data_IF_498816409911
#
_entry.id   IF_498816409911
#
_cell.length_a   1.000
_cell.length_b   1.000
_cell.length_c   1.000
_cell.angle_alpha   90.00
_cell.angle_beta   90.00
_cell.angle_gamma   90.00
#
_symmetry.space_group_name_H-M   'P 1'
#
loop_
_entity.id
_entity.type
_entity.pdbx_description
1 polymer ?
#
# COMPACT_ATOMS: atom_id res chain seq x y z
N UNK A 1 -19.16 -32.12 -37.26
CA UNK A 1 -20.18 -31.20 -36.31
C UNK A 1 -19.83 -30.12 -35.45
N UNK A 2 -19.43 -29.18 -36.57
CA UNK A 2 -19.30 -27.68 -35.48
C UNK A 2 -20.02 -27.66 -34.25
N UNK A 3 -19.74 -27.09 -33.01
CA UNK A 3 -19.92 -25.90 -32.99
C UNK A 3 -18.50 -25.16 -31.66
N UNK A 4 -17.99 -24.00 -32.51
CA UNK A 4 -17.11 -22.83 -31.95
C UNK A 4 -18.17 -22.55 -31.16
N UNK A 5 -17.56 -21.79 -29.62
CA UNK A 5 -18.14 -20.79 -29.03
C UNK A 5 -16.72 -20.40 -28.21
N UNK A 6 -15.70 -19.54 -28.38
CA UNK A 6 -16.16 -18.03 -28.81
C UNK A 6 -16.53 -17.33 -27.47
N UNK A 7 -15.81 -16.43 -26.97
CA UNK A 7 -15.72 -15.48 -25.95
C UNK A 7 -15.72 -15.74 -24.26
N UNK A 8 -14.63 -16.01 -23.36
CA UNK A 8 -14.52 -15.12 -22.49
C UNK A 8 -13.36 -15.26 -22.41
N UNK A 9 -12.01 -14.53 -22.77
CA UNK A 9 -10.48 -14.40 -22.48
C UNK A 9 -10.75 -12.60 -21.74
N UNK A 10 -11.32 -12.48 -20.79
CA UNK A 10 -10.81 -11.20 -19.73
C UNK A 10 -10.83 -11.85 -18.36
N UNK A 11 -9.66 -11.80 -17.82
CA UNK A 11 -9.63 -12.14 -16.62
C UNK A 11 -8.91 -14.18 -16.50
N UNK A 12 -7.97 -14.30 -16.74
CA UNK A 12 -7.14 -15.87 -16.44
C UNK A 12 -6.65 -15.22 -14.64
N UNK A 13 -7.00 -16.26 -13.59
CA UNK A 13 -6.57 -16.31 -12.65
C UNK A 13 -5.14 -16.06 -12.57
N UNK A 14 -4.15 -15.92 -13.67
CA UNK A 14 -2.87 -16.10 -13.53
C UNK A 14 -1.88 -17.25 -12.91
N UNK A 15 -1.72 -17.20 -11.71
CA UNK A 15 -0.98 -18.00 -10.95
C UNK A 15 -1.63 -18.43 -9.98
N UNK A 16 -2.58 -17.79 -9.31
CA UNK A 16 -3.91 -18.16 -8.08
C UNK A 16 -4.87 -19.00 -8.43
N UNK A 17 -5.08 -19.99 -7.48
CA UNK A 17 -6.05 -20.80 -7.20
C UNK A 17 -7.19 -20.33 -7.01
N UNK A 18 -8.40 -21.03 -6.89
CA UNK A 18 -9.77 -20.46 -6.76
C UNK A 18 -9.81 -19.74 -5.47
N UNK A 19 -9.34 -20.71 -4.24
CA UNK A 19 -9.08 -20.50 -2.67
C UNK A 19 -8.49 -18.52 -2.94
N UNK A 20 -7.72 -18.69 -3.16
CA UNK A 20 -6.57 -17.49 -3.38
C UNK A 20 -7.66 -16.40 -4.20
N UNK A 21 -8.13 -16.49 -5.09
CA UNK A 21 -8.87 -15.62 -5.90
C UNK A 21 -10.03 -15.35 -4.91
N UNK A 22 -10.72 -16.36 -4.13
CA UNK A 22 -11.78 -16.06 -2.91
C UNK A 22 -11.76 -15.04 -1.72
N UNK A 23 -10.03 -15.41 -1.19
CA UNK A 23 -9.84 -14.57 -0.17
C UNK A 23 -9.38 -13.07 -1.11
N UNK A 24 -9.03 -12.58 -1.99
CA UNK A 24 -8.50 -11.63 -2.33
C UNK A 24 -9.75 -11.02 -2.84
N UNK A 25 -10.83 -11.22 -3.62
CA UNK A 25 -11.97 -11.13 -3.64
C UNK A 25 -12.94 -10.19 -2.47
N UNK A 26 -13.14 -11.32 -0.96
CA UNK A 26 -13.42 -10.94 0.09
C UNK A 26 -13.00 -9.42 0.51
N UNK A 27 -11.74 -9.40 0.50
CA UNK A 27 -10.32 -8.50 0.89
C UNK A 27 -10.78 -7.07 0.04
N UNK A 28 -11.15 -7.25 -1.21
CA UNK A 28 -11.59 -6.45 -2.27
C UNK A 28 -13.30 -6.48 -2.29
N UNK A 29 -13.98 -5.58 -2.52
CA UNK A 29 -15.72 -5.70 -2.64
C UNK A 29 -15.87 -5.16 -0.98
N UNK A 30 -17.24 -4.63 -0.96
CA UNK A 30 -17.81 -4.47 0.27
C UNK A 30 -18.97 -5.25 0.65
N UNK A 31 -19.58 -6.17 1.47
CA UNK A 31 -20.28 -6.76 1.53
C UNK A 31 -21.82 -6.07 2.29
N UNK A 32 -21.32 -4.83 2.76
CA UNK A 32 -22.99 -4.21 3.14
C UNK A 32 -24.05 -3.56 2.66
N UNK A 33 -24.76 -4.04 2.92
CA UNK A 33 -26.49 -3.71 2.28
C UNK A 33 -26.21 -1.52 1.79
N UNK A 34 -27.24 -1.58 0.67
CA UNK A 34 -27.22 -0.12 0.26
C UNK A 34 -27.44 0.55 1.43
N UNK A 35 -28.33 0.44 2.12
CA UNK A 35 -28.20 1.27 2.95
C UNK A 35 -26.98 1.65 4.17
N UNK A 36 -26.01 1.18 3.48
CA UNK A 36 -24.87 1.10 4.27
C UNK A 36 -23.70 1.60 3.79
N UNK A 37 -23.92 1.28 2.14
CA UNK A 37 -23.05 2.09 1.76
C UNK A 37 -23.10 3.81 1.59
N UNK A 38 -24.66 3.80 1.84
CA UNK A 38 -25.23 5.28 1.27
C UNK A 38 -24.47 5.68 2.86
N UNK A 39 -24.86 4.85 4.12
CA UNK A 39 -24.39 5.59 5.57
C UNK A 39 -22.67 6.35 5.43
N UNK A 40 -21.63 5.12 4.69
CA UNK A 40 -20.22 5.54 4.91
C UNK A 40 -20.11 6.37 3.63
N UNK A 41 -21.01 7.11 3.08
CA UNK A 41 -20.60 8.76 2.61
C UNK A 41 -20.72 9.41 3.32
N UNK A 42 -21.40 9.67 4.41
CA UNK A 42 -20.82 10.66 5.39
C UNK A 42 -20.35 10.29 6.93
N UNK A 43 -21.38 8.86 7.34
CA UNK A 43 -20.75 8.63 8.92
C UNK A 43 -20.02 7.74 8.68
N UNK A 44 -19.02 7.45 9.87
CA UNK A 44 -17.49 6.69 9.66
C UNK A 44 -17.94 4.80 9.88
N UNK A 45 -17.13 4.61 9.62
CA UNK A 45 -17.55 3.05 9.42
C UNK A 45 -17.13 2.53 10.35
N UNK A 46 -17.64 2.06 11.77
CA UNK A 46 -17.66 1.22 12.92
C UNK A 46 -16.65 0.24 12.25
N UNK A 47 -17.06 -0.72 11.41
CA UNK A 47 -16.54 -1.75 11.21
C UNK A 47 -15.09 -2.81 10.73
N UNK A 48 -14.42 -1.38 10.35
CA UNK A 48 -13.41 -1.28 9.78
C UNK A 48 -12.16 -1.57 10.81
N UNK A 49 -11.60 -2.68 10.29
CA UNK A 49 -10.66 -3.54 11.08
C UNK A 49 -9.05 -2.37 11.97
N UNK A 50 -9.17 -1.26 11.42
CA UNK A 50 -8.52 -0.29 11.70
C UNK A 50 -8.95 1.02 12.79
N UNK A 51 -10.21 0.42 13.19
CA UNK A 51 -10.77 1.57 14.00
C UNK A 51 -11.88 2.43 13.36
N UNK A 52 -12.72 2.84 13.88
CA UNK A 52 -13.62 3.98 13.24
C UNK A 52 -13.06 4.89 12.38
N UNK A 53 -13.51 4.93 11.05
CA UNK A 53 -12.49 6.17 10.25
C UNK A 53 -13.97 6.09 9.30
N UNK A 54 -13.71 7.61 8.92
CA UNK A 54 -14.88 8.35 7.68
C UNK A 54 -14.07 7.56 6.35
N UNK A 55 -15.35 7.26 5.52
CA UNK A 55 -14.36 6.86 3.98
C UNK A 55 -15.11 7.66 2.98
N UNK A 56 -16.32 8.40 3.15
CA UNK A 56 -16.96 9.36 1.83
C UNK A 56 -16.32 10.48 2.18
N UNK A 57 -17.51 11.41 2.00
CA UNK A 57 -17.41 12.99 1.42
C UNK A 57 -17.12 13.88 2.63
N UNK A 58 -17.05 13.12 4.20
CA UNK A 58 -16.33 13.94 5.04
C UNK A 58 -15.14 13.45 5.60
N UNK A 59 -14.60 12.53 4.63
CA UNK A 59 -13.13 12.34 5.25
C UNK A 59 -12.34 13.26 5.76
N UNK A 60 -11.13 13.19 6.87
CA UNK A 60 -10.79 14.76 7.14
C UNK A 60 -10.03 15.29 5.71
N UNK A 61 -9.46 14.62 4.81
CA UNK A 61 -8.50 15.26 3.69
C UNK A 61 -9.14 15.99 2.93
N UNK A 62 -10.91 15.76 2.99
CA UNK A 62 -11.38 16.62 2.03
C UNK A 62 -12.06 17.95 2.65
N UNK A 63 -11.56 18.07 3.94
CA UNK A 63 -12.23 19.17 4.86
C UNK A 63 -13.70 19.90 4.50
N UNK A 64 -13.96 20.80 4.02
CA UNK A 64 -15.39 21.30 3.65
C UNK A 64 -15.65 21.35 2.39
N UNK A 65 -14.88 20.80 1.32
CA UNK A 65 -14.89 20.74 -0.07
C UNK A 65 -16.47 19.85 -0.30
N UNK A 66 -16.68 18.70 -0.32
CA UNK A 66 -17.87 18.19 -0.71
C UNK A 66 -18.91 18.95 -0.08
N UNK A 67 -19.11 19.08 1.23
CA UNK A 67 -20.48 19.85 1.83
C UNK A 67 -20.48 21.27 1.27
N UNK A 68 -19.32 22.10 0.82
CA UNK A 68 -19.76 23.06 0.16
C UNK A 68 -20.06 22.86 -1.44
N UNK A 69 -19.68 22.12 -2.00
CA UNK A 69 -19.77 22.03 -2.98
C UNK A 69 -21.75 21.39 -3.28
N UNK A 70 -21.72 20.75 -2.42
CA UNK A 70 -23.39 20.47 -2.67
C UNK A 70 -23.99 21.55 -1.70
N UNK A 71 -23.63 22.40 -1.23
CA UNK A 71 -24.93 23.74 -1.07
C UNK A 71 -24.79 24.65 -2.12
N UNK A 72 -23.41 24.84 -3.16
CA UNK A 72 -23.55 25.00 -4.55
C UNK A 72 -24.08 24.93 -5.16
N UNK A 73 -24.03 23.49 -5.60
CA UNK A 73 -25.03 23.00 -6.86
C UNK A 73 -26.49 23.13 -6.20
N UNK A 74 -26.86 22.80 -5.18
CA UNK A 74 -28.18 23.04 -4.59
C UNK A 74 -28.93 24.31 -4.67
N UNK A 75 -27.91 25.17 -4.67
CA UNK A 75 -27.97 26.44 -4.68
C UNK A 75 -28.23 26.75 -6.11
N UNK A 76 -27.50 26.38 -6.99
CA UNK A 76 -27.62 26.38 -8.15
C UNK A 76 -28.70 25.46 -9.25
N UNK A 77 -29.27 24.83 -8.49
CA UNK A 77 -30.29 24.17 -8.41
C UNK A 77 -31.94 24.73 -8.29
N UNK A 78 -31.80 25.63 -7.10
CA UNK A 78 -32.94 26.15 -5.78
C UNK A 78 -33.09 27.26 -6.84
N UNK A 79 -32.33 28.33 -7.32
CA UNK A 79 -32.41 29.60 -7.74
C UNK A 79 -32.72 29.39 -9.49
N UNK A 80 -33.60 28.10 -9.78
CA UNK A 80 -33.61 28.03 -10.98
C UNK A 80 -35.09 28.65 -12.44
N UNK A 81 -35.42 29.56 -11.07
CA UNK A 81 -36.74 30.30 -11.45
C UNK A 81 -35.34 32.01 -12.29
N UNK A 82 -34.23 32.41 -11.81
CA UNK A 82 -33.73 33.45 -11.89
C UNK A 82 -32.32 33.14 -12.72
N UNK A 83 -31.80 32.42 -12.42
CA UNK A 83 -30.61 32.07 -13.25
C UNK A 83 -30.46 31.84 -14.55
N UNK A 84 -29.12 32.56 -15.01
CA UNK A 84 -28.81 32.20 -16.83
C UNK A 84 -28.79 30.92 -17.27
N UNK A 85 -29.53 30.41 -17.82
CA UNK A 85 -29.46 29.29 -18.89
C UNK A 85 -28.63 28.91 -18.85
N UNK A 86 -27.48 28.71 -19.04
CA UNK A 86 -26.31 28.18 -19.36
C UNK A 86 -25.68 27.71 -17.85
N UNK A 87 -25.52 28.60 -16.80
CA UNK A 87 -25.56 28.35 -15.42
C UNK A 87 -26.45 26.96 -15.13
N UNK A 88 -27.86 26.47 -15.84
CA UNK A 88 -28.55 25.44 -15.21
C UNK A 88 -28.17 24.69 -15.48
N UNK A 89 -27.35 24.37 -17.24
CA UNK A 89 -26.94 23.35 -18.10
C UNK A 89 -25.61 22.69 -16.91
N UNK A 90 -24.99 23.62 -16.99
CA UNK A 90 -23.57 23.19 -15.86
C UNK A 90 -23.97 22.50 -14.70
N UNK A 91 -24.71 23.31 -13.91
CA UNK A 91 -25.43 22.71 -12.44
C UNK A 91 -25.70 21.16 -12.96
N UNK A 92 -26.83 20.75 -13.85
CA UNK A 92 -27.51 19.53 -14.19
C UNK A 92 -25.78 18.94 -14.73
N UNK A 93 -25.27 19.33 -15.77
CA UNK A 93 -24.34 18.46 -16.04
C UNK A 93 -23.01 18.17 -14.81
N UNK A 94 -22.87 18.81 -14.18
CA UNK A 94 -21.95 18.91 -13.10
C UNK A 94 -22.84 17.64 -11.82
N UNK A 95 -23.99 18.42 -11.43
CA UNK A 95 -24.67 17.27 -10.47
C UNK A 95 -25.10 15.97 -11.18
N UNK A 96 -25.19 15.44 -12.46
CA UNK A 96 -24.91 14.03 -12.99
C UNK A 96 -23.55 13.64 -12.78
N UNK A 97 -22.22 14.20 -13.47
CA UNK A 97 -21.04 13.58 -12.78
C UNK A 97 -20.74 13.56 -11.54
N UNK A 98 -20.79 14.35 -10.42
CA UNK A 98 -20.74 13.97 -9.35
C UNK A 98 -21.96 12.67 -9.02
N UNK A 99 -23.15 12.67 -9.18
CA UNK A 99 -23.86 11.61 -9.07
C UNK A 99 -23.34 10.44 -9.81
N UNK A 100 -22.94 10.36 -10.82
CA UNK A 100 -22.23 8.98 -11.73
C UNK A 100 -21.00 8.17 -11.25
N UNK A 101 -20.17 9.55 -10.86
CA UNK A 101 -18.75 9.28 -9.84
C UNK A 101 -18.53 9.09 -8.77
N UNK A 102 -20.12 9.34 -7.50
CA UNK A 102 -20.57 8.79 -6.19
C UNK A 102 -20.81 7.15 -6.56
N UNK A 103 -22.20 6.93 -7.55
CA UNK A 103 -22.04 5.97 -7.91
C UNK A 103 -21.20 5.13 -8.25
N UNK A 104 -20.18 5.08 -8.90
CA UNK A 104 -18.96 4.40 -9.00
C UNK A 104 -18.08 3.98 -8.11
N UNK A 105 -18.46 5.38 -7.39
CA UNK A 105 -17.40 4.58 -5.45
C UNK A 105 -18.18 4.04 -4.99
N UNK A 106 -19.32 4.05 -5.23
CA UNK A 106 -20.26 2.85 -4.02
C UNK A 106 -20.09 1.64 -4.64
N UNK A 107 -20.17 1.42 -6.05
CA UNK A 107 -20.00 0.00 -6.40
C UNK A 107 -19.17 -0.70 -6.84
N UNK A 108 -17.98 0.12 -7.54
CA UNK A 108 -16.52 -0.28 -7.50
C UNK A 108 -15.31 -0.08 -7.20
N UNK A 109 -15.55 0.76 -6.20
CA UNK A 109 -14.38 0.87 -5.31
C UNK A 109 -13.98 0.68 -3.93
N UNK A 110 -14.62 0.01 -3.67
CA UNK A 110 -14.90 -0.84 -2.52
C UNK A 110 -14.81 0.28 -1.21
N UNK A 111 -15.66 1.35 -1.64
CA UNK A 111 -15.81 2.72 -0.68
C UNK A 111 -15.18 2.86 0.05
N UNK A 112 -13.45 3.01 -0.76
CA UNK A 112 -12.40 3.74 0.19
C UNK A 112 -12.28 5.19 -0.60
N UNK A 113 -11.80 6.56 0.11
CA UNK A 113 -11.86 7.67 0.08
C UNK A 113 -10.92 8.06 -0.61
N UNK A 114 -9.83 7.03 -0.79
CA UNK A 114 -8.89 7.32 -2.08
C UNK A 114 -9.72 7.46 -3.62
N UNK A 115 -10.34 7.10 -3.48
CA UNK A 115 -11.13 6.64 -4.84
C UNK A 115 -12.03 7.74 -5.36
N UNK A 116 -12.26 8.68 -3.89
CA UNK A 116 -13.30 9.97 -4.44
C UNK A 116 -11.93 11.32 -5.03
N UNK A 117 -10.96 10.90 -5.15
CA UNK A 117 -10.03 12.45 -5.73
C UNK A 117 -10.51 12.44 -7.36
N UNK A 118 -11.62 11.87 -7.82
CA UNK A 118 -11.45 12.15 -9.20
C UNK A 118 -13.09 13.54 -9.33
N UNK A 119 -13.86 13.38 -7.83
CA UNK A 119 -14.92 14.05 -7.56
C UNK A 119 -14.31 15.81 -7.12
N UNK A 120 -13.35 15.50 -6.95
CA UNK A 120 -12.49 17.11 -6.48
C UNK A 120 -12.49 17.74 -7.31
N UNK A 121 -11.98 17.94 -8.68
CA UNK A 121 -12.18 19.21 -9.78
C UNK A 121 -13.67 19.21 -10.05
N UNK A 122 -14.57 18.61 -9.95
CA UNK A 122 -16.31 18.53 -10.54
C UNK A 122 -16.49 19.33 -9.28
N UNK A 123 -16.60 18.46 -7.94
CA UNK A 123 -16.67 19.73 -6.70
C UNK A 123 -16.60 21.43 -6.87
N UNK A 124 -15.29 21.63 -7.20
CA UNK A 124 -14.53 22.88 -7.06
C UNK A 124 -14.99 23.58 -8.51
N UNK A 125 -15.38 22.76 -9.67
CA UNK A 125 -16.50 23.69 -10.54
C UNK A 125 -17.64 23.73 -10.39
N UNK A 126 -18.47 23.32 -9.34
CA UNK A 126 -19.70 23.52 -9.08
C UNK A 126 -19.63 25.00 -8.35
N UNK A 127 -18.61 25.05 -7.36
CA UNK A 127 -18.30 25.96 -6.61
C UNK A 127 -18.01 27.42 -7.54
N UNK A 128 -17.63 27.08 -8.33
CA UNK A 128 -16.71 28.45 -9.56
C UNK A 128 -18.13 28.64 -10.31
N UNK A 129 -19.22 27.51 -10.96
CA UNK A 129 -19.88 27.70 -11.31
C UNK A 129 -21.40 28.90 -10.44
N UNK A 130 -21.20 28.30 -9.68
CA UNK A 130 -22.39 29.15 -8.60
C UNK A 130 -21.64 30.44 -8.68
N UNK A 131 -20.22 30.78 -8.34
CA UNK A 131 -20.02 32.04 -8.26
C UNK A 131 -19.80 32.79 -9.14
N UNK A 132 -19.18 32.39 -10.66
CA UNK A 132 -19.37 32.76 -11.76
C UNK A 132 -20.91 34.01 -11.91
N UNK A 133 -21.83 32.92 -11.71
CA UNK A 133 -23.42 33.15 -11.76
C UNK A 133 -23.89 34.41 -10.95
N UNK A 134 -23.26 34.35 -9.35
CA UNK A 134 -23.66 35.38 -8.54
C UNK A 134 -23.09 36.75 -9.02
N UNK A 135 -21.65 36.61 -9.49
CA UNK A 135 -21.24 37.95 -9.93
C UNK A 135 -21.37 38.94 -11.03
N UNK A 136 -22.39 38.07 -12.21
CA UNK A 136 -22.84 39.00 -13.19
C UNK A 136 -23.89 39.31 -13.15
N UNK A 137 -24.69 39.46 -11.87
CA UNK A 137 -26.33 40.30 -11.65
C UNK A 137 -25.76 41.44 -10.93
N UNK A 138 -27.28 42.57 -10.76
CA UNK A 138 -27.10 44.02 -10.52
C UNK A 138 -26.56 43.95 -9.03
N UNK A 139 -25.94 42.98 -8.38
CA UNK A 139 -25.37 43.27 -7.15
C UNK A 139 -24.12 42.30 -7.37
N UNK A 140 -23.44 42.56 -9.08
CA UNK A 140 -22.55 42.39 -9.45
C UNK A 140 -21.09 42.30 -8.22
N UNK A 141 -21.15 43.07 -7.82
CA UNK A 141 -19.84 43.77 -6.69
C UNK A 141 -19.85 42.88 -5.43
N UNK A 142 -21.11 42.86 -5.05
CA UNK A 142 -21.49 41.98 -3.57
C UNK A 142 -20.78 40.86 -4.13
N UNK A 143 -21.66 40.19 -5.10
CA UNK A 143 -21.41 38.65 -5.65
C UNK A 143 -20.53 38.39 -5.87
N UNK A 144 -19.10 39.32 -6.58
CA UNK A 144 -18.05 39.00 -6.92
C UNK A 144 -17.10 39.11 -5.45
N UNK A 145 -17.28 39.83 -4.30
CA UNK A 145 -16.97 40.03 -3.22
C UNK A 145 -17.14 38.55 -2.20
N UNK A 146 -18.80 37.79 -2.85
CA UNK A 146 -19.17 37.14 -1.48
C UNK A 146 -17.95 35.82 -2.49
N UNK A 147 -18.10 35.50 -3.88
CA UNK A 147 -17.62 34.03 -4.32
C UNK A 147 -15.69 34.57 -3.77
N UNK A 148 -14.95 35.70 -3.90
CA UNK A 148 -13.84 35.91 -3.26
C UNK A 148 -13.27 35.04 -2.30
N UNK A 149 -14.44 36.12 -1.22
CA UNK A 149 -14.19 35.29 0.30
C UNK A 149 -14.63 33.92 0.32
N UNK A 150 -15.60 33.07 -0.47
CA UNK A 150 -15.40 32.18 0.02
C UNK A 150 -14.65 31.03 -0.51
N UNK A 151 -14.08 31.07 -2.06
CA UNK A 151 -12.84 31.04 -2.89
C UNK A 151 -11.40 30.88 -1.45
N UNK A 152 -11.59 32.12 -1.23
CA UNK A 152 -10.02 32.33 -0.32
C UNK A 152 -10.78 31.42 1.34
N UNK A 153 -11.62 31.27 1.14
CA UNK A 153 -12.08 30.75 2.59
C UNK A 153 -12.18 29.20 2.18
N UNK A 154 -12.02 28.88 1.31
CA UNK A 154 -12.07 27.40 0.84
C UNK A 154 -10.60 26.90 0.49
N UNK A 155 -9.90 27.87 -0.17
CA UNK A 155 -8.56 27.68 -0.32
C UNK A 155 -7.48 27.65 1.05
N UNK A 156 -7.87 29.12 1.63
CA UNK A 156 -7.10 29.14 3.02
C UNK A 156 -7.64 27.87 4.09
N UNK A 157 -8.66 27.58 3.99
CA UNK A 157 -9.32 26.78 4.86
C UNK A 157 -8.43 25.18 4.98
N UNK A 158 -8.80 24.79 3.65
CA UNK A 158 -8.35 23.88 3.27
C UNK A 158 -6.63 23.45 2.84
N UNK A 159 -6.01 24.63 2.78
CA UNK A 159 -4.34 24.74 2.95
C UNK A 159 -4.18 24.45 4.89
N UNK A 160 -4.63 25.47 5.21
CA UNK A 160 -4.31 25.29 6.63
C UNK A 160 -4.92 24.14 7.38
N UNK A 161 -5.79 23.40 7.02
CA UNK A 161 -6.14 22.18 7.32
C UNK A 161 -5.43 20.90 7.00
N UNK A 162 -4.72 20.93 5.55
CA UNK A 162 -4.39 19.96 5.26
C UNK A 162 -2.62 20.42 5.71
N UNK A 163 -2.13 21.32 6.03
CA UNK A 163 -0.59 21.91 6.71
C UNK A 163 -0.99 21.17 8.18
N UNK A 164 -2.30 21.74 8.83
CA UNK A 164 -2.54 20.85 9.96
C UNK A 164 -2.34 19.63 10.03
N UNK A 165 -3.27 18.81 9.41
CA UNK A 165 -2.93 17.11 9.24
C UNK A 165 -1.57 16.85 9.01
N UNK A 166 -0.80 17.37 8.20
CA UNK A 166 0.44 16.97 7.53
C UNK A 166 1.34 17.37 8.87
N UNK A 167 1.07 18.46 9.49
CA UNK A 167 1.90 18.64 10.67
C UNK A 167 1.92 17.45 12.16
N UNK A 168 0.87 17.19 11.73
CA UNK A 168 0.49 15.70 12.68
C UNK A 168 0.61 14.23 12.38
N UNK A 169 1.18 14.31 10.99
CA UNK A 169 1.71 12.86 10.92
C UNK A 169 3.18 12.49 11.54
N UNK A 170 3.30 10.91 11.43
CA UNK A 170 4.05 10.73 12.64
C UNK A 170 4.62 11.49 13.44
N UNK A 171 3.58 11.68 14.48
CA UNK A 171 3.74 12.32 15.46
C UNK A 171 4.80 13.76 15.26
N UNK A 172 4.71 14.72 14.61
CA UNK A 172 4.94 15.85 14.23
C UNK A 172 6.10 15.85 13.44
N UNK A 173 6.27 14.57 12.80
CA UNK A 173 7.50 14.59 12.16
C UNK A 173 7.32 13.76 10.66
N UNK A 174 6.62 14.76 9.44
CA UNK A 174 6.12 13.99 8.43
C UNK A 174 6.85 13.69 7.32
N UNK A 175 8.36 14.50 7.45
CA UNK A 175 9.19 14.58 6.25
C UNK A 175 10.33 13.73 6.66
N UNK A 176 10.54 13.19 7.71
CA UNK A 176 11.80 12.50 8.53
C UNK A 176 12.20 11.19 6.84
N UNK A 177 11.50 10.90 6.44
CA UNK A 177 11.79 9.93 5.44
C UNK A 177 12.07 10.43 4.27
N UNK A 178 12.06 11.38 4.25
CA UNK A 178 11.99 12.63 3.06
C UNK A 178 13.49 13.25 2.69
N UNK A 179 13.93 13.68 4.47
CA UNK A 179 15.16 14.37 4.76
C UNK A 179 16.40 13.52 4.53
N UNK A 180 16.26 12.18 5.19
CA UNK A 180 16.97 11.20 5.22
C UNK A 180 17.08 10.67 4.11
N UNK A 181 16.13 10.46 3.63
CA UNK A 181 16.36 9.54 2.06
C UNK A 181 16.18 8.44 1.76
N UNK A 182 16.79 7.31 0.60
CA UNK A 182 16.65 5.84 0.99
C UNK A 182 17.80 5.55 1.40
N UNK A 183 18.90 6.23 1.62
CA UNK A 183 20.23 5.84 1.84
C UNK A 183 20.13 5.29 3.34
N UNK A 184 19.31 6.22 4.08
CA UNK A 184 19.09 5.54 5.89
C UNK A 184 18.38 3.96 5.72
N UNK A 185 17.35 4.17 4.60
CA UNK A 185 16.77 2.33 4.71
C UNK A 185 17.33 1.45 4.16
N UNK A 186 17.94 1.78 3.43
CA UNK A 186 19.22 0.95 2.80
C UNK A 186 20.23 0.83 3.34
N UNK A 187 20.81 1.40 4.39
CA UNK A 187 22.14 1.71 5.44
C UNK A 187 23.33 2.27 4.55
N UNK A 188 22.99 2.78 3.19
CA UNK A 188 24.26 3.07 2.41
C UNK A 188 24.97 4.19 2.98
N UNK A 189 24.10 5.19 3.38
CA UNK A 189 24.57 6.23 4.37
C UNK A 189 25.41 6.17 5.33
N UNK A 190 25.52 4.79 6.14
CA UNK A 190 26.41 4.63 7.30
C UNK A 190 27.60 3.56 6.90
N UNK A 191 27.26 2.84 5.55
CA UNK A 191 28.10 1.49 5.09
C UNK A 191 29.71 1.75 5.03
N UNK A 192 30.13 3.13 4.91
CA UNK A 192 31.93 3.30 4.89
C UNK A 192 32.14 4.02 6.27
N UNK A 193 30.84 4.02 7.16
CA UNK A 193 32.00 4.50 8.32
C UNK A 193 31.45 3.45 9.41
N UNK A 194 30.75 2.37 9.20
CA UNK A 194 30.37 1.83 10.25
C UNK A 194 31.57 0.10 11.03
N UNK A 195 32.77 0.41 9.66
CA UNK A 195 33.86 -0.44 10.23
C UNK A 195 34.37 0.00 10.57
N UNK A 196 34.40 1.40 10.30
CA UNK A 196 35.64 2.37 11.36
C UNK A 196 35.42 2.63 12.69
N UNK A 197 34.28 2.31 13.15
CA UNK A 197 33.55 2.12 14.46
C UNK A 197 34.36 1.41 15.08
N UNK A 198 34.59 1.46 16.82
CA UNK A 198 34.55 1.06 17.82
C UNK A 198 33.25 -0.06 17.78
N UNK A 199 33.45 -1.22 18.56
CA UNK A 199 32.38 -2.20 18.39
C UNK A 199 31.01 -1.71 19.28
N UNK A 200 31.62 -1.06 20.33
CA UNK A 200 30.49 -0.89 21.36
C UNK A 200 29.28 -0.09 20.16
N UNK A 201 30.06 1.09 19.61
CA UNK A 201 29.42 2.09 19.28
C UNK A 201 28.52 1.40 17.58
N UNK A 202 29.42 0.44 16.73
CA UNK A 202 28.91 -0.45 15.99
C UNK A 202 27.66 -1.36 16.60
N UNK A 203 27.77 -1.75 17.62
CA UNK A 203 26.82 -1.90 18.33
C UNK A 203 25.76 -1.59 18.50
N UNK A 204 25.75 -0.40 19.05
CA UNK A 204 24.61 1.00 19.51
C UNK A 204 24.12 1.37 18.46
N UNK A 205 24.95 1.19 16.85
CA UNK A 205 24.47 2.04 15.56
C UNK A 205 23.71 1.08 15.13
N UNK A 206 23.77 0.03 14.96
CA UNK A 206 23.17 -1.39 14.47
C UNK A 206 21.85 -1.70 15.38
N UNK A 207 21.43 -1.02 16.31
CA UNK A 207 20.13 -1.20 17.55
C UNK A 207 19.45 -0.59 17.00
N UNK A 208 19.76 0.78 16.36
CA UNK A 208 19.14 2.03 15.86
C UNK A 208 18.44 1.99 14.96
N UNK A 209 19.26 1.11 13.33
CA UNK A 209 18.75 1.21 12.11
C UNK A 209 17.36 0.70 12.22
N UNK A 210 16.87 0.63 11.03
CA UNK A 210 15.42 -0.08 10.63
C UNK A 210 16.16 -1.18 9.82
N UNK A 211 15.22 -2.29 10.13
CA UNK A 211 15.54 -3.76 9.55
C UNK A 211 16.12 -3.89 8.25
N UNK A 212 15.59 -3.18 7.51
CA UNK A 212 16.40 -3.10 6.03
C UNK A 212 17.85 -3.14 5.80
N UNK A 213 17.90 -1.78 6.84
CA UNK A 213 19.39 -1.31 6.31
C UNK A 213 20.37 -2.18 8.00
N UNK A 214 19.77 -2.68 8.49
CA UNK A 214 20.31 -3.94 9.21
C UNK A 214 20.95 -4.97 8.45
N UNK A 215 19.84 -5.39 7.87
CA UNK A 215 20.10 -6.79 6.89
C UNK A 215 20.75 -6.54 6.10
N UNK A 216 21.15 -4.92 5.31
CA UNK A 216 21.89 -4.91 4.01
C UNK A 216 23.53 -4.65 4.29
N UNK A 217 23.71 -4.45 5.95
CA UNK A 217 25.14 -4.09 6.23
C UNK A 217 25.29 -5.84 7.17
N UNK A 218 24.60 -6.39 7.44
CA UNK A 218 25.04 -7.81 8.44
C UNK A 218 25.05 -9.19 7.70
N UNK A 219 24.16 -9.28 6.71
CA UNK A 219 23.92 -10.72 6.19
C UNK A 219 24.64 -10.65 5.11
N UNK A 220 25.05 -11.46 4.83
CA UNK A 220 25.54 -12.42 3.92
C UNK A 220 25.37 -11.73 2.81
N UNK A 221 26.47 -11.63 1.55
CA UNK A 221 25.16 -10.92 0.28
C UNK A 221 25.09 -12.37 -0.78
N UNK A 222 25.39 -13.61 -0.43
CA UNK A 222 24.24 -14.94 -1.22
C UNK A 222 23.69 -15.31 0.03
N UNK A 223 23.35 -14.84 1.09
CA UNK A 223 22.29 -15.06 2.05
C UNK A 223 21.09 -15.20 1.36
N UNK A 224 19.94 -16.29 1.79
CA UNK A 224 18.57 -15.67 1.16
C UNK A 224 17.78 -15.52 2.20
N UNK A 225 16.90 -14.52 2.20
CA UNK A 225 16.05 -13.81 2.88
C UNK A 225 14.60 -14.48 2.47
N UNK A 226 13.88 -14.58 3.62
CA UNK A 226 12.32 -14.32 3.17
C UNK A 226 12.03 -13.86 4.46
N UNK A 227 10.52 -13.01 3.82
CA UNK A 227 10.08 -11.77 4.58
C UNK A 227 8.36 -13.11 4.41
N UNK A 228 8.31 -12.73 5.84
CA UNK A 228 6.96 -13.48 6.27
C UNK A 228 6.13 -12.61 7.13
N UNK A 229 4.93 -11.95 6.33
CA UNK A 229 3.96 -11.19 6.85
C UNK A 229 5.05 -9.79 6.38
N UNK A 230 5.39 -9.82 5.31
CA UNK A 230 5.41 -8.36 5.27
C UNK A 230 6.23 -8.99 3.28
N UNK A 231 5.95 -8.01 2.34
CA UNK A 231 6.07 -7.84 0.70
C UNK A 231 6.53 -6.68 0.24
N UNK A 232 7.29 -6.00 1.35
CA UNK A 232 7.68 -4.54 0.63
C UNK A 232 9.58 -5.05 0.65
N UNK A 233 10.04 -5.39 -0.14
CA UNK A 233 11.39 -5.74 -0.72
C UNK A 233 12.11 -4.68 -1.06
N UNK A 234 11.67 -3.40 -1.31
CA UNK A 234 12.27 -2.41 -1.79
C UNK A 234 13.47 -2.05 -1.66
N UNK A 235 13.65 -1.99 -0.13
CA UNK A 235 15.23 -1.06 0.51
C UNK A 235 16.00 -2.56 0.84
N UNK A 236 15.81 -4.04 0.15
CA UNK A 236 16.73 -4.94 0.99
C UNK A 236 16.96 -5.36 -0.47
N UNK A 237 18.77 -5.68 -0.22
CA UNK A 237 19.49 -6.02 -1.09
C UNK A 237 19.70 -7.51 -0.80
N UNK A 238 20.65 -8.19 -1.83
CA UNK A 238 20.91 -9.51 -2.13
C UNK A 238 19.54 -10.26 -2.47
N UNK A 239 19.47 -11.83 -2.06
CA UNK A 239 18.14 -12.57 -2.72
C UNK A 239 17.24 -12.56 -1.50
N UNK A 240 16.40 -12.10 -1.79
CA UNK A 240 14.90 -11.73 -1.41
C UNK A 240 13.60 -12.61 -1.48
N UNK A 241 12.90 -12.93 -0.72
CA UNK A 241 11.78 -14.20 -1.34
C UNK A 241 10.66 -13.33 -0.53
N UNK A 242 9.11 -13.02 -1.13
CA UNK A 242 8.82 -12.42 -0.45
C UNK A 242 6.66 -12.89 -1.06
N UNK A 243 5.84 -13.22 -0.35
CA UNK A 243 4.82 -13.22 -0.84
C UNK A 243 3.85 -12.30 -0.15
N UNK A 244 2.91 -12.46 -1.48
CA UNK A 244 1.33 -10.94 -0.53
C UNK A 244 0.71 -11.76 -0.06
N UNK A 245 -0.18 -11.28 1.05
CA UNK A 245 -1.50 -11.97 1.42
C UNK A 245 -1.57 -13.13 1.27
N UNK A 246 -1.93 -12.98 -0.13
CA UNK A 246 -2.93 -13.56 -1.38
C UNK A 246 -2.07 -14.45 -1.73
N UNK A 247 -0.84 -14.72 -2.21
CA UNK A 247 0.09 -15.52 -2.56
C UNK A 247 0.72 -16.81 -2.00
N UNK A 248 1.20 -17.85 -2.94
CA UNK A 248 0.83 -18.80 -1.95
C UNK A 248 2.50 -18.90 -1.23
N UNK A 249 2.91 -18.95 0.13
CA UNK A 249 3.65 -19.09 0.59
C UNK A 249 4.38 -20.12 0.82
N UNK A 250 5.83 -20.38 1.43
CA UNK A 250 6.97 -21.55 1.56
C UNK A 250 6.90 -22.17 2.73
N UNK A 251 5.70 -21.39 4.38
CA UNK A 251 5.09 -21.94 4.92
C UNK A 251 3.94 -22.48 4.70
N UNK A 252 3.25 -22.30 4.24
CA UNK A 252 2.18 -22.65 3.54
C UNK A 252 2.28 -24.42 2.88
N UNK A 253 3.23 -24.35 1.77
CA UNK A 253 3.97 -25.88 0.92
C UNK A 253 4.31 -26.45 2.38
N UNK A 254 5.42 -26.26 3.00
CA UNK A 254 5.65 -26.67 4.63
C UNK A 254 4.71 -27.40 4.71
N UNK A 255 3.83 -26.88 5.61
CA UNK A 255 2.63 -27.46 6.05
C UNK A 255 1.85 -28.44 5.54
N UNK A 256 1.48 -28.36 4.20
CA UNK A 256 0.68 -28.88 3.52
C UNK A 256 1.62 -30.29 3.51
N UNK A 257 2.71 -30.42 2.90
CA UNK A 257 3.49 -31.44 2.80
C UNK A 257 4.38 -32.30 4.28
N UNK A 258 3.89 -31.33 5.74
CA UNK A 258 4.58 -32.05 6.44
C UNK A 258 3.78 -32.00 8.17
N UNK A 259 2.32 -31.42 7.28
CA UNK A 259 1.39 -31.63 8.53
C UNK A 259 2.29 -30.38 10.20
N UNK A 260 1.82 -30.84 11.31
CA UNK A 260 2.02 -29.94 12.07
C UNK A 260 3.45 -30.20 12.26
N UNK A 261 4.50 -30.82 11.84
CA UNK A 261 6.16 -31.13 12.21
C UNK A 261 6.67 -29.89 11.23
N UNK A 262 7.69 -29.01 12.60
CA UNK A 262 7.86 -28.13 12.72
C UNK A 262 9.64 -28.20 11.66
N UNK A 263 9.82 -29.71 12.31
CA UNK A 263 11.62 -29.92 11.64
C UNK A 263 11.21 -30.53 10.22
N UNK A 264 9.99 -30.76 9.76
CA UNK A 264 9.95 -31.14 8.55
C UNK A 264 9.62 -29.98 7.85
N UNK A 265 8.93 -28.85 8.28
CA UNK A 265 9.27 -27.23 7.73
C UNK A 265 10.65 -26.75 7.41
N UNK A 266 11.09 -26.94 8.74
CA UNK A 266 12.82 -26.30 8.51
C UNK A 266 13.21 -26.99 7.22
N UNK A 267 12.98 -28.18 6.93
CA UNK A 267 14.10 -29.13 6.25
C UNK A 267 13.34 -28.41 4.79
N UNK A 268 12.30 -28.39 4.59
CA UNK A 268 11.53 -27.71 3.74
C UNK A 268 12.41 -26.29 3.31
N UNK A 269 12.18 -25.42 4.10
CA UNK A 269 12.69 -24.15 4.07
C UNK A 269 14.38 -24.03 3.75
N UNK A 270 14.86 -24.89 4.43
CA UNK A 270 16.28 -24.86 3.92
C UNK A 270 16.84 -25.72 2.40
N UNK A 271 15.73 -26.56 1.99
CA UNK A 271 16.00 -27.57 1.17
C UNK A 271 15.78 -26.29 -0.23
N UNK A 272 15.20 -24.86 -0.20
CA UNK A 272 15.00 -24.14 -0.80
C UNK A 272 16.01 -23.07 -0.71
N UNK A 273 16.94 -23.16 0.12
CA UNK A 273 18.33 -22.18 0.38
C UNK A 273 17.46 -21.22 1.55
N UNK A 274 16.78 -21.07 2.00
CA UNK A 274 16.35 -20.09 2.83
C UNK A 274 17.36 -20.34 3.94
N UNK A 275 17.59 -18.57 3.85
CA UNK A 275 19.02 -18.73 5.46
C UNK A 275 18.17 -18.05 6.26
N UNK A 276 17.52 -16.82 6.24
CA UNK A 276 17.43 -15.77 7.01
C UNK A 276 15.21 -16.22 6.61
N UNK A 277 14.76 -15.76 8.12
CA UNK A 277 13.53 -15.03 8.01
C UNK A 277 13.17 -13.95 8.40
N UNK A 278 12.58 -12.82 8.24
CA UNK A 278 12.03 -11.85 8.89
C UNK A 278 10.34 -11.41 8.44
N UNK A 279 10.54 -11.77 9.91
CA UNK A 279 8.83 -11.69 10.48
C UNK A 279 8.22 -10.74 10.96
N UNK A 280 7.04 -10.20 10.33
CA UNK A 280 6.24 -8.96 10.79
C UNK A 280 5.61 -9.27 11.56
N UNK A 281 5.69 -9.99 12.78
CA UNK A 281 4.13 -10.71 14.01
C UNK A 281 3.23 -9.61 14.18
N UNK A 282 3.49 -7.99 13.86
CA UNK A 282 2.15 -7.21 13.82
C UNK A 282 1.29 -7.17 12.69
N UNK A 283 2.25 -7.37 11.60
CA UNK A 283 1.18 -7.82 10.30
C UNK A 283 0.30 -8.86 9.87
N UNK A 284 1.05 -9.90 10.20
CA UNK A 284 0.33 -11.41 10.50
C UNK A 284 -0.72 -11.30 11.10
N UNK A 285 -0.54 -10.92 12.71
CA UNK A 285 -1.69 -10.64 13.61
C UNK A 285 -2.94 -9.85 13.24
N UNK A 286 -2.55 -8.21 12.33
CA UNK A 286 -3.49 -7.49 11.66
C UNK A 286 -4.35 -8.60 10.44
N UNK A 287 -3.79 -9.26 9.74
CA UNK A 287 -3.78 -10.07 8.68
C UNK A 287 -4.99 -11.29 8.61
N UNK A 288 -4.61 -12.09 9.94
CA UNK A 288 -5.24 -13.14 10.09
C UNK A 288 -6.51 -12.46 11.30
N UNK A 289 -6.32 -11.33 12.21
CA UNK A 289 -7.51 -10.57 12.40
C UNK A 289 -9.05 -10.11 11.51
N UNK A 290 -8.22 -9.85 10.14
CA UNK A 290 -9.09 -9.50 9.12
C UNK A 290 -9.59 -10.64 8.54
N UNK A 291 -9.10 -11.55 8.54
CA UNK A 291 -9.74 -12.73 7.62
C UNK A 291 -8.99 -12.65 6.26
N UNK A 292 -7.71 -11.91 6.13
CA UNK A 292 -6.94 -11.78 4.67
C UNK A 292 -6.22 -12.75 4.84
N UNK A 293 -5.33 -13.39 5.30
CA UNK A 293 -3.97 -14.00 5.56
C UNK A 293 -4.28 -15.21 5.21
N UNK A 294 -3.93 -16.51 4.38
CA UNK A 294 -4.07 -17.76 4.33
C UNK A 294 -3.72 -18.44 5.68
N UNK A 295 -4.72 -19.31 6.00
CA UNK A 295 -4.77 -20.20 7.13
C UNK A 295 -3.82 -20.83 7.84
N UNK A 296 -2.74 -21.04 6.64
CA UNK A 296 -2.05 -22.16 7.73
C UNK A 296 -1.16 -20.91 7.67
N UNK A 297 -0.65 -19.68 7.42
CA UNK A 297 0.18 -18.54 7.85
C UNK A 297 -0.17 -17.60 8.70
N UNK A 298 0.03 -18.31 9.88
CA UNK A 298 -0.22 -17.57 11.06
C UNK A 298 0.87 -16.65 12.02
N UNK A 299 0.58 -16.53 13.17
CA UNK A 299 1.38 -15.87 14.63
C UNK A 299 2.32 -17.20 15.09
N UNK A 300 1.21 -17.87 15.29
CA UNK A 300 1.22 -19.31 16.08
C UNK A 300 2.17 -20.26 15.23
N UNK A 301 1.85 -20.49 14.23
CA UNK A 301 2.77 -21.41 12.81
C UNK A 301 3.93 -20.55 12.66
N UNK A 302 4.36 -19.20 12.74
CA UNK A 302 5.66 -18.56 12.62
C UNK A 302 6.67 -18.63 13.39
N UNK A 303 5.97 -18.57 14.83
CA UNK A 303 6.38 -18.95 16.14
C UNK A 303 6.77 -20.16 16.17
N UNK A 304 6.06 -21.21 16.22
CA UNK A 304 6.32 -22.75 16.28
C UNK A 304 7.45 -23.25 15.31
N UNK A 305 7.98 -22.20 14.23
CA UNK A 305 8.90 -22.52 13.70
C UNK A 305 10.05 -21.96 13.93
N UNK A 306 10.33 -20.63 14.24
CA UNK A 306 11.20 -20.07 15.30
C UNK A 306 11.57 -20.07 16.10
N UNK A 307 10.69 -20.61 17.13
CA UNK A 307 11.41 -21.06 18.67
C UNK A 307 11.92 -22.23 17.97
N UNK A 308 11.27 -23.73 17.43
CA UNK A 308 12.02 -25.16 17.14
C UNK A 308 13.58 -24.70 16.35
N UNK A 309 13.32 -23.64 15.28
CA UNK A 309 14.47 -24.30 14.64
C UNK A 309 15.24 -22.34 14.34
N UNK A 310 14.56 -21.14 14.99
CA UNK A 310 15.29 -20.32 14.41
C UNK A 310 16.29 -19.64 15.64
N UNK A 311 17.15 -19.01 15.50
CA UNK A 311 18.03 -18.50 16.28
C UNK A 311 17.65 -16.69 16.10
N UNK A 312 17.79 -15.69 17.29
CA UNK A 312 17.43 -14.74 16.77
C UNK A 312 18.57 -13.84 16.25
N UNK A 313 18.82 -12.85 15.81
CA UNK A 313 19.96 -12.21 15.37
C UNK A 313 19.09 -10.79 15.63
N UNK A 314 18.28 -10.45 15.44
CA UNK A 314 17.80 -9.07 16.07
C UNK A 314 16.77 -8.76 15.64
N UNK A 315 15.77 -7.73 16.96
CA UNK A 315 14.06 -7.53 16.89
C UNK A 315 13.84 -6.01 17.00
N UNK A 316 12.82 -5.98 16.47
CA UNK A 316 12.85 -4.46 16.31
C UNK A 316 10.89 -4.57 17.07
N UNK A 317 11.24 -4.41 18.46
CA UNK A 317 9.47 -4.53 19.21
C UNK A 317 8.66 -3.33 18.60
N UNK A 318 8.94 -2.27 18.59
CA UNK A 318 8.27 -1.21 18.53
C UNK A 318 7.92 -1.26 16.61
N UNK A 319 8.18 -2.03 15.92
CA UNK A 319 7.49 -2.16 14.85
C UNK A 319 7.03 -4.06 14.75
N UNK A 320 7.09 -4.47 15.29
CA UNK A 320 6.76 -5.91 15.76
C UNK A 320 7.02 -6.94 14.38
N UNK A 321 8.48 -6.72 14.78
CA UNK A 321 9.52 -7.49 13.54
C UNK A 321 10.63 -7.93 14.09
N UNK A 322 11.02 -9.25 13.64
CA UNK A 322 11.80 -9.78 13.97
C UNK A 322 13.03 -10.84 13.00
N UNK A 323 14.06 -10.87 12.96
CA UNK A 323 15.09 -11.49 12.12
C UNK A 323 15.86 -12.37 12.65
N UNK A 324 15.32 -14.01 12.07
CA UNK A 324 15.95 -15.14 13.07
C UNK A 324 16.90 -15.79 11.63
N UNK A 325 17.90 -16.80 12.08
CA UNK A 325 18.73 -17.61 10.95
C UNK A 325 18.01 -18.96 11.10
N UNK A 326 17.96 -19.56 10.43
CA UNK A 326 17.11 -21.02 9.98
C UNK A 326 18.20 -22.15 10.40
N UNK A 327 18.40 -22.61 11.39
CA UNK A 327 19.00 -23.55 12.06
C UNK A 327 18.34 -24.58 10.75
N UNK A 328 19.84 -25.93 10.37
CA UNK A 328 20.14 -26.68 9.19
C UNK A 328 19.03 -27.93 10.43
N UNK A 329 17.92 -28.55 10.44
CA UNK A 329 17.76 -29.91 11.02
C UNK A 329 18.32 -31.05 10.85
N UNK A 330 18.15 -32.07 11.17
CA UNK A 330 19.05 -33.32 11.01
C UNK A 330 18.12 -33.58 9.60
N UNK A 331 18.75 -34.34 8.53
CA UNK A 331 18.29 -35.31 7.94
C UNK A 331 17.34 -36.15 7.87
N UNK A 332 15.80 -36.77 7.48
CA UNK A 332 15.39 -37.45 7.90
C UNK A 332 15.73 -38.83 8.17
N UNK A 333 15.16 -39.94 9.02
CA UNK A 333 15.08 -41.19 9.04
C UNK A 333 14.50 -41.64 7.72
N UNK A 334 15.47 -42.54 7.06
CA UNK A 334 15.01 -43.35 5.92
C UNK A 334 13.75 -43.58 5.50
N UNK A 335 13.13 -43.33 6.81
CA UNK A 335 11.59 -44.32 6.84
C UNK A 335 10.52 -43.17 7.08
N UNK A 336 11.04 -41.79 6.71
CA UNK A 336 10.07 -40.87 6.35
C UNK A 336 10.18 -39.60 5.40
N UNK A 337 10.80 -40.76 4.32
CA UNK A 337 11.25 -39.82 2.91
C UNK A 337 9.61 -40.15 2.30
N UNK A 338 9.36 -39.31 2.16
CA UNK A 338 7.90 -38.73 1.29
C UNK A 338 8.25 -40.22 -0.36
N UNK A 339 7.26 -40.82 -0.77
CA UNK A 339 7.57 -41.22 -2.34
C UNK A 339 7.28 -40.22 -2.77
N UNK A 340 7.97 -39.95 -3.70
CA UNK A 340 8.16 -38.88 -4.43
C UNK A 340 8.83 -37.45 -4.18
N UNK A 341 10.45 -37.10 -4.11
CA UNK A 341 10.95 -36.28 -4.06
C UNK A 341 10.73 -35.70 -5.45
N UNK A 342 10.08 -34.49 -5.82
CA UNK A 342 10.29 -34.08 -7.12
C UNK A 342 11.39 -33.22 -7.12
N UNK A 343 12.51 -32.81 -7.80
CA UNK A 343 13.27 -32.12 -7.90
C UNK A 343 13.00 -30.94 -8.09
N UNK A 344 13.66 -29.86 -7.33
CA UNK A 344 13.73 -28.12 -6.56
C UNK A 344 13.11 -27.31 -7.44
N UNK A 345 12.95 -28.01 -9.01
CA UNK A 345 12.50 -27.17 -10.54
C UNK A 345 11.12 -26.71 -10.54
N UNK A 346 9.80 -27.24 -9.34
CA UNK A 346 8.45 -27.19 -9.60
C UNK A 346 8.40 -25.87 -8.63
N UNK A 347 8.86 -24.99 -8.35
CA UNK A 347 8.96 -23.90 -7.86
C UNK A 347 9.74 -22.90 -8.38
N UNK A 348 9.63 -22.71 -9.75
CA UNK A 348 10.36 -21.27 -10.43
C UNK A 348 9.49 -20.32 -10.03
N UNK A 349 10.71 -19.07 -9.43
CA UNK A 349 10.25 -17.85 -9.51
C UNK A 349 8.93 -17.32 -10.21
N UNK A 350 8.27 -16.65 -9.71
CA UNK A 350 6.97 -16.28 -10.36
C UNK A 350 8.36 -15.15 -11.46
N UNK A 351 7.96 -15.33 -12.84
CA UNK A 351 8.61 -14.44 -13.82
C UNK A 351 8.62 -12.66 -13.04
N UNK A 352 9.60 -12.79 -12.32
CA UNK A 352 10.33 -11.26 -12.33
C UNK A 352 9.93 -10.69 -13.61
N UNK A 353 9.03 -9.82 -13.38
CA UNK A 353 8.75 -8.80 -15.10
C UNK A 353 10.45 -8.58 -15.39
N UNK A 354 10.59 -8.98 -16.71
CA UNK A 354 12.34 -8.61 -17.04
C UNK A 354 12.63 -7.57 -17.16
N UNK A 355 13.97 -7.18 -15.91
CA UNK A 355 14.55 -5.97 -15.65
C UNK A 355 14.64 -5.43 -17.26
N UNK A 356 13.38 -4.13 -17.55
CA UNK A 356 13.75 -3.48 -18.99
C UNK A 356 15.58 -2.94 -18.51
N UNK A 357 15.95 -3.75 -19.71
CA UNK A 357 17.33 -3.20 -19.94
C UNK A 357 17.44 -1.57 -20.57
N UNK A 358 17.42 -0.72 -19.55
CA UNK A 358 17.80 0.64 -20.13
C UNK A 358 19.10 0.68 -20.86
N UNK A 359 19.19 0.62 -22.21
CA UNK A 359 20.36 0.39 -22.89
C UNK A 359 20.91 2.13 -22.55
N UNK A 360 22.20 1.87 -22.34
CA UNK A 360 22.85 3.06 -22.02
C UNK A 360 22.95 4.18 -22.89
N UNK A 361 22.29 5.35 -23.10
CA UNK A 361 22.45 6.36 -23.62
C UNK A 361 23.90 6.46 -24.09
N UNK A 362 24.29 7.07 -25.57
CA UNK A 362 25.15 7.31 -25.81
C UNK A 362 25.63 8.39 -25.22
N UNK A 363 27.06 8.88 -24.68
CA UNK A 363 27.74 9.49 -24.35
C UNK A 363 27.48 11.14 -25.21
N UNK A 364 27.06 11.99 -24.46
CA UNK A 364 26.95 13.33 -24.93
C UNK A 364 28.56 13.84 -24.50
N UNK A 365 29.43 13.78 -25.90
CA UNK A 365 30.40 14.28 -25.85
C UNK A 365 30.25 16.30 -25.57
N UNK A 366 30.43 16.75 -24.12
CA UNK A 366 30.62 17.91 -23.96
C UNK A 366 31.79 18.17 -24.45
N UNK A 367 31.82 19.34 -25.31
CA UNK A 367 32.64 20.31 -25.91
C UNK A 367 32.75 21.17 -24.76
N UNK A 368 34.08 21.37 -24.12
CA UNK A 368 34.38 22.58 -23.46
C UNK A 368 35.72 23.20 -24.19
N UNK A 369 35.83 24.18 -25.04
CA UNK A 369 36.76 25.34 -25.29
C UNK A 369 36.14 26.54 -25.32
N UNK A 370 36.72 27.12 -24.59
CA UNK A 370 37.14 28.80 -24.77
C UNK A 370 36.30 29.45 -23.41
N UNK A 371 36.96 30.15 -22.21
CA UNK A 371 37.88 30.62 -22.56
C UNK A 371 38.29 31.20 -21.30
N UNK A 372 39.60 31.43 -20.91
CA UNK A 372 39.94 32.19 -19.60
C UNK A 372 40.62 33.40 -20.13
N UNK A 373 39.99 34.26 -19.21
CA UNK A 373 40.82 36.03 -18.97
C UNK A 373 41.08 36.54 -19.73
N UNK A 374 41.19 37.68 -19.80
CA UNK A 374 40.93 38.67 -17.95
C UNK A 374 39.62 39.54 -18.29
#
# INVERSE_FOLDING_TARGET
MSFTSGHRAAFTSAHWTQEQLDRFARSHQFYGSLGERLALTILPDSSDPAGARHRGLLHPQWALLFPIAIVALGTLLATLRGAPARAKRWAIVLGLSLAAQLIAWLFFTHVQSRFLLPLAPIAVLAIVVLADSLSRGPARDRGLRVVVSLAAFLALGHAGWSAYLFTQERAGHPNTALVIGAGAFTGESIRTQLPNLPQAQRDEVLNQIPPEAFINLTLPHDARLWLLGDATPFYLGGNVDYNTTYDASPLTAAIDRYGSDATGWARYLRAQKIDYVLINFGELNRLVRSGFAEPSVTPENANKLVVSWGSIIHAWPEQGRALYKLRVPPPPPPSELPPDDPSPSALAPSDAAAPNTLEPSPSATRASDQGATP
#
